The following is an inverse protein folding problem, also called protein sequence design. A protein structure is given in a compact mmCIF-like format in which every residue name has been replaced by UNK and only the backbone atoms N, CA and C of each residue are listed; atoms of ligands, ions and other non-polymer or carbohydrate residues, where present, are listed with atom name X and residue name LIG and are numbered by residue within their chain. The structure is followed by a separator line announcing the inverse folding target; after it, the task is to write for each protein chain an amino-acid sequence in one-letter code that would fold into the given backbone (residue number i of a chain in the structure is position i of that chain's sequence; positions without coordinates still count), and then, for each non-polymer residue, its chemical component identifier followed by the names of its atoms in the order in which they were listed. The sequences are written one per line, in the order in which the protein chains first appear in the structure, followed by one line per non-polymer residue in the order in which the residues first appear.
data_IF_731922176253
#
_entry.id   IF_731922176253
#
_cell.length_a   1.000
_cell.length_b   1.000
_cell.length_c   1.000
_cell.angle_alpha   90.00
_cell.angle_beta   90.00
_cell.angle_gamma   90.00
#
_symmetry.space_group_name_H-M   'P 1'
#
loop_
_entity.id
_entity.type
_entity.pdbx_description
1 polymer ?
#
# COMPACT_ATOMS: atom_id res chain seq x y z
N UNK A 1 -22.67 4.55 -20.56
CA UNK A 1 -21.67 4.05 -20.41
C UNK A 1 -20.94 4.45 -20.00
N UNK A 2 -20.41 4.57 -19.48
CA UNK A 2 -20.26 5.03 -18.97
C UNK A 2 -19.13 4.88 -18.73
N UNK A 3 -18.63 4.81 -18.65
CA UNK A 3 -17.16 4.49 -18.32
C UNK A 3 -16.78 4.53 -17.69
N UNK A 4 -16.77 4.54 -17.41
CA UNK A 4 -16.19 4.38 -16.31
C UNK A 4 -14.54 4.40 -16.45
N UNK A 5 -13.96 5.12 -16.29
CA UNK A 5 -13.00 4.95 -16.04
C UNK A 5 -12.09 5.62 -14.65
N UNK A 6 -12.26 4.23 -14.18
CA UNK A 6 -12.34 4.61 -13.00
C UNK A 6 -9.98 4.21 -12.93
N UNK A 7 -9.81 5.06 -12.01
CA UNK A 7 -8.34 5.40 -11.54
C UNK A 7 -7.78 4.63 -10.81
N UNK A 8 -7.06 3.60 -10.87
CA UNK A 8 -6.17 3.01 -9.82
C UNK A 8 -5.15 3.52 -9.41
N UNK A 9 -5.38 3.87 -7.74
CA UNK A 9 -4.15 4.54 -7.04
C UNK A 9 -2.52 3.52 -7.38
N UNK A 10 -1.77 4.22 -7.81
CA UNK A 10 -0.79 3.45 -7.66
C UNK A 10 0.23 3.10 -6.94
N UNK A 11 1.24 2.38 -6.38
CA UNK A 11 1.92 2.01 -5.04
C UNK A 11 2.99 2.92 -4.79
N UNK A 12 3.20 4.20 -5.23
CA UNK A 12 3.89 5.43 -5.64
C UNK A 12 4.06 6.17 -5.52
N UNK A 13 4.56 7.47 -5.47
CA UNK A 13 3.94 8.72 -5.70
C UNK A 13 4.77 9.61 -6.28
N UNK A 14 4.71 10.77 -6.80
CA UNK A 14 5.54 11.64 -8.13
C UNK A 14 5.97 12.56 -7.14
N UNK A 15 6.91 13.29 -7.83
CA UNK A 15 8.24 13.48 -7.56
C UNK A 15 7.78 14.78 -5.82
N UNK A 16 6.17 15.28 -5.79
CA UNK A 16 6.05 16.40 -5.31
C UNK A 16 5.58 15.61 -3.95
N UNK A 17 5.27 14.69 -4.07
CA UNK A 17 4.54 13.32 -2.83
C UNK A 17 3.09 13.30 -3.36
N UNK A 18 3.07 13.86 -4.23
CA UNK A 18 1.30 13.94 -4.54
C UNK A 18 1.10 12.20 -5.02
N UNK A 19 0.19 11.72 -4.78
CA UNK A 19 -0.72 10.48 -4.94
C UNK A 19 -0.65 10.50 -6.53
N UNK A 20 -0.31 9.03 -7.14
CA UNK A 20 0.13 8.89 -8.71
C UNK A 20 -0.87 7.63 -8.80
N UNK A 21 -2.02 8.37 -10.23
CA UNK A 21 -3.03 7.01 -10.81
C UNK A 21 -2.63 6.74 -12.39
N UNK A 22 -3.20 5.45 -12.43
CA UNK A 22 -3.28 4.52 -13.48
C UNK A 22 -4.63 4.59 -14.18
N UNK A 23 -4.97 4.86 -15.41
CA UNK A 23 -6.68 4.61 -16.09
C UNK A 23 -6.71 3.36 -15.63
N UNK A 24 -7.51 2.88 -15.60
CA UNK A 24 -7.83 1.23 -15.54
C UNK A 24 -8.21 0.78 -16.78
N UNK A 25 -8.28 1.62 -18.02
CA UNK A 25 -8.71 1.03 -19.24
C UNK A 25 -7.56 0.12 -19.74
N UNK A 26 -6.40 -0.18 -18.93
CA UNK A 26 -5.19 -0.82 -19.39
C UNK A 26 -5.15 -1.74 -18.07
N UNK A 27 -6.36 -2.09 -17.74
CA UNK A 27 -6.10 -3.12 -16.79
C UNK A 27 -5.21 -4.62 -17.68
N UNK A 28 -4.52 -5.24 -16.90
CA UNK A 28 -3.35 -6.42 -16.93
C UNK A 28 -2.33 -5.60 -18.02
N UNK A 29 -1.89 -4.14 -18.27
CA UNK A 29 -0.94 -4.04 -19.14
C UNK A 29 0.01 -3.68 -17.98
N UNK A 30 1.42 -3.43 -18.43
CA UNK A 30 2.59 -3.45 -18.10
C UNK A 30 2.80 -2.61 -16.29
N UNK A 31 1.77 -1.34 -16.86
CA UNK A 31 1.73 -0.69 -15.67
C UNK A 31 0.96 -1.33 -14.30
N UNK A 32 0.49 -2.00 -14.67
CA UNK A 32 -0.94 -2.67 -14.33
C UNK A 32 -0.10 -3.54 -13.20
N UNK A 33 0.99 -4.53 -14.08
CA UNK A 33 1.14 -5.65 -13.60
C UNK A 33 2.27 -5.52 -12.83
N UNK A 34 3.05 -4.12 -12.98
CA UNK A 34 4.48 -2.95 -12.03
C UNK A 34 3.86 -2.94 -11.02
N UNK A 35 2.67 -2.01 -10.73
CA UNK A 35 1.74 -1.67 -9.43
C UNK A 35 1.72 -3.16 -8.47
N UNK A 36 1.34 -4.21 -9.00
CA UNK A 36 0.71 -4.81 -8.38
C UNK A 36 2.20 -5.78 -7.80
N UNK A 37 3.24 -5.96 -8.83
CA UNK A 37 4.53 -6.61 -8.17
C UNK A 37 5.11 -5.35 -6.81
N UNK A 38 4.82 -4.34 -7.04
CA UNK A 38 5.11 -3.04 -5.76
C UNK A 38 4.39 -3.42 -4.81
N UNK A 39 3.21 -3.74 -4.78
CA UNK A 39 2.38 -3.82 -3.71
C UNK A 39 2.54 -4.60 -3.21
N UNK A 40 3.07 -6.25 -3.52
CA UNK A 40 3.41 -7.24 -3.00
C UNK A 40 4.83 -7.52 -2.34
N UNK A 41 5.88 -6.27 -3.34
CA UNK A 41 7.02 -6.09 -2.05
C UNK A 41 7.03 -5.55 -0.84
N UNK A 42 6.11 -4.01 -0.98
CA UNK A 42 5.28 -2.91 0.25
C UNK A 42 5.33 -4.22 1.63
N UNK A 43 3.83 -5.00 1.19
CA UNK A 43 3.36 -5.85 1.81
C UNK A 43 4.29 -6.43 2.80
N UNK A 44 5.55 -7.47 1.75
CA UNK A 44 6.31 -8.39 2.71
C UNK A 44 7.89 -7.56 3.19
N UNK A 45 7.49 -6.21 2.81
CA UNK A 45 8.46 -5.57 4.05
C UNK A 45 7.72 -5.14 4.81
N UNK A 46 6.55 -4.61 5.10
CA UNK A 46 5.52 -4.26 5.96
C UNK A 46 5.50 -5.66 7.53
N UNK A 47 5.22 -6.61 6.50
CA UNK A 47 5.43 -8.17 7.82
C UNK A 47 6.60 -8.18 8.36
N UNK A 48 7.48 -8.06 7.61
CA UNK A 48 9.07 -8.13 8.30
C UNK A 48 9.23 -7.17 9.28
N UNK A 49 9.10 -6.23 8.85
CA UNK A 49 9.25 -4.93 10.10
C UNK A 49 8.29 -5.34 11.12
N UNK A 50 6.93 -5.85 10.86
CA UNK A 50 6.42 -5.96 12.01
C UNK A 50 6.84 -7.75 13.10
N UNK A 51 7.33 -8.00 12.28
CA UNK A 51 8.11 -9.56 12.93
C UNK A 51 9.54 -8.52 14.03
N UNK A 52 10.04 -7.78 13.03
CA UNK A 52 11.18 -7.20 13.77
C UNK A 52 10.88 -6.38 15.03
N UNK A 53 9.48 -5.74 14.56
CA UNK A 53 9.10 -4.84 15.83
C UNK A 53 8.65 -5.69 17.14
N UNK A 54 8.10 -7.05 16.78
CA UNK A 54 7.69 -7.45 17.64
C UNK A 54 8.68 -8.09 18.68
N UNK A 55 9.89 -8.50 17.89
CA UNK A 55 10.65 -9.18 18.63
C UNK A 55 11.95 -7.97 19.72
N UNK A 56 11.81 -6.86 18.97
CA UNK A 56 12.45 -5.75 19.73
C UNK A 56 11.28 -5.14 21.00
N UNK A 57 10.39 -4.86 20.69
CA UNK A 57 8.67 -4.89 22.11
C UNK A 57 9.22 -6.52 23.31
N UNK A 58 9.82 -7.40 22.69
CA UNK A 58 9.99 -8.47 23.47
C UNK A 58 11.10 -8.23 24.79
N UNK A 59 12.15 -7.00 23.93
CA UNK A 59 13.87 -6.85 24.98
C UNK A 59 13.28 -5.68 25.67
N UNK A 60 14.04 -6.19 26.90
CA UNK A 60 13.55 -4.33 28.14
C UNK A 60 14.81 -3.39 27.80
N UNK A 61 15.84 -4.02 27.01
CA UNK A 61 16.56 -2.18 26.81
C UNK A 61 16.99 -2.35 25.65
N UNK A 62 16.21 -1.58 24.74
CA UNK A 62 16.85 -1.27 23.58
C UNK A 62 17.19 0.08 23.36
N UNK A 63 17.90 0.60 23.30
CA UNK A 63 18.94 1.71 22.58
C UNK A 63 17.99 2.53 22.17
N UNK A 64 17.44 3.98 23.03
CA UNK A 64 16.78 4.70 22.20
C UNK A 64 17.17 5.19 20.51
N UNK A 65 18.00 5.26 19.94
CA UNK A 65 18.23 5.30 18.55
C UNK A 65 17.60 4.49 17.62
N UNK A 66 17.66 2.67 18.25
CA UNK A 66 17.05 1.99 17.43
C UNK A 66 15.51 1.75 17.36
N UNK A 67 14.90 2.50 18.34
CA UNK A 67 13.31 2.60 18.48
C UNK A 67 13.17 3.90 17.85
N UNK A 68 14.03 4.90 17.56
CA UNK A 68 13.43 5.91 16.59
C UNK A 68 13.69 5.40 15.01
N UNK A 69 14.62 4.86 14.57
CA UNK A 69 14.79 4.65 13.34
C UNK A 69 13.93 3.07 13.20
N UNK A 70 13.53 2.05 14.08
CA UNK A 70 12.48 1.21 13.67
C UNK A 70 11.06 1.93 13.72
N UNK A 71 10.88 2.93 14.30
CA UNK A 71 9.50 3.98 13.84
C UNK A 71 9.62 4.43 12.99
N UNK A 72 10.27 5.16 12.55
CA UNK A 72 10.81 5.84 11.52
C UNK A 72 10.82 4.80 9.93
N UNK A 73 11.04 3.45 10.18
CA UNK A 73 10.90 2.34 9.10
C UNK A 73 9.56 2.03 9.02
N UNK A 74 8.99 1.96 10.20
CA UNK A 74 7.27 1.45 11.02
C UNK A 74 6.29 2.32 10.22
N UNK A 75 6.90 3.82 9.85
CA UNK A 75 6.04 4.83 9.40
C UNK A 75 5.86 4.53 7.99
N UNK A 76 7.02 4.43 7.40
CA UNK A 76 6.90 3.86 5.73
C UNK A 76 6.44 2.88 5.29
N UNK A 77 5.91 1.66 6.06
CA UNK A 77 5.98 0.83 6.01
C UNK A 77 4.76 0.69 6.26
N UNK A 78 3.98 1.59 7.16
CA UNK A 78 2.36 1.89 7.45
C UNK A 78 1.88 2.53 6.18
N UNK A 79 2.68 4.09 6.20
CA UNK A 79 2.15 4.68 4.40
C UNK A 79 1.31 3.86 3.57
N UNK A 80 2.58 3.45 3.45
CA UNK A 80 2.84 2.07 1.99
C UNK A 80 1.66 1.53 2.15
N UNK A 81 1.41 0.70 3.45
CA UNK A 81 0.60 -0.38 3.54
C UNK A 81 -0.99 -0.06 3.48
N UNK A 82 -1.05 1.48 3.77
CA UNK A 82 -2.21 2.19 3.91
C UNK A 82 -2.87 2.39 2.47
N UNK A 83 -1.86 2.91 2.03
CA UNK A 83 -1.85 3.15 0.21
C UNK A 83 -2.25 1.87 -0.46
N UNK A 84 -1.79 0.77 -0.32
CA UNK A 84 -2.09 -0.55 -0.78
C UNK A 84 -3.72 -0.67 -0.42
N UNK A 85 -4.20 -0.53 0.48
CA UNK A 85 -5.44 -0.82 1.34
C UNK A 85 -6.61 0.11 0.59
N UNK A 86 -5.67 1.59 0.50
CA UNK A 86 -7.06 2.25 -0.13
C UNK A 86 -7.26 2.07 -1.93
N UNK A 87 -5.94 2.01 -2.21
CA UNK A 87 -6.04 1.24 -3.52
C UNK A 87 -7.11 0.04 -3.66
N UNK A 88 -6.72 -0.84 -2.95
CA UNK A 88 -7.45 -2.31 -3.09
C UNK A 88 -9.21 -2.19 -3.25
N UNK A 89 -9.38 -1.02 -1.33
CA UNK A 89 -10.75 -0.77 -1.27
C UNK A 89 -11.40 -0.09 -2.19
N UNK A 90 -10.66 0.98 -2.67
CA UNK A 90 -11.27 1.51 -4.31
C UNK A 90 -11.95 0.84 -5.22
N UNK A 91 -10.89 0.18 -5.71
CA UNK A 91 -11.02 -0.95 -6.45
C UNK A 91 -12.14 -2.15 -6.20
N UNK A 92 -12.33 -2.73 -5.19
CA UNK A 92 -14.10 -3.63 -4.40
C UNK A 92 -15.12 -2.52 -4.55
N UNK A 93 -15.36 -1.25 -4.12
CA UNK A 93 -16.50 -0.90 -4.22
C UNK A 93 -16.70 -0.43 -5.66
N UNK A 94 -15.72 -0.27 -6.32
CA UNK A 94 -16.17 0.03 -7.95
C UNK A 94 -16.31 -1.01 -8.39
N UNK A 95 -16.17 -2.32 -8.05
CA UNK A 95 -16.71 -3.80 -8.46
C UNK A 95 -17.79 -3.99 -8.15
N UNK A 96 -17.95 -3.73 -6.75
CA UNK A 96 -19.12 -4.41 -5.71
C UNK A 96 -20.76 -3.36 -6.19
N UNK A 97 -20.31 -1.92 -7.16
CA UNK A 97 -21.23 -1.43 -7.08
C UNK A 97 -22.50 -2.23 -7.74
N UNK A 98 -22.57 -3.30 -8.10
CA UNK A 98 -23.56 -3.86 -8.41
C UNK A 98 -24.14 -4.98 -7.67
N UNK A 99 -23.41 -4.91 -6.44
CA UNK A 99 -23.95 -6.05 -5.89
C UNK A 99 -23.98 -5.32 -4.61
N UNK A 100 -23.94 -4.74 -4.20
CA UNK A 100 -24.65 -4.15 -3.44
C UNK A 100 -24.98 -4.87 -2.14
N UNK A 101 -24.90 -5.15 -1.66
CA UNK A 101 -25.10 -6.21 -1.06
C UNK A 101 -25.34 -6.09 0.45
N UNK A 102 -25.71 -5.91 0.63
CA UNK A 102 -25.88 -5.60 1.53
C UNK A 102 -26.46 -5.92 1.81
#
# INVERSE_FOLDING_TARGET
MTTTNELRLLPWTGPDGKPCFLSTDDNGGHMSRLADNMESVQLGMATDLLDQALDILAQADTDPDDLRLLTKDLTGALRDTLRVATSRGHRLDSRSTDHRCR
#
